data_IF_564981423528
#
_entry.id   IF_564981423528
#
_cell.length_a   1.000
_cell.length_b   1.000
_cell.length_c   1.000
_cell.angle_alpha   90.00
_cell.angle_beta   90.00
_cell.angle_gamma   90.00
#
_symmetry.space_group_name_H-M   'P 1'
#
loop_
_entity.id
_entity.type
_entity.pdbx_description
1 polymer ?
#
# COMPACT_ATOMS: atom_id res chain seq x y z
N UNK A 1 -7.58 14.23 -17.56
CA UNK A 1 -6.14 13.08 -17.21
C UNK A 1 -5.30 13.74 -16.05
N UNK A 2 -5.25 15.00 -16.70
CA UNK A 2 -4.05 16.28 -15.77
C UNK A 2 -4.37 16.38 -14.20
N UNK A 3 -5.61 16.24 -13.85
CA UNK A 3 -5.83 16.10 -12.42
C UNK A 3 -5.75 15.19 -11.45
N UNK A 4 -5.34 14.12 -11.43
CA UNK A 4 -5.19 12.61 -11.21
C UNK A 4 -4.04 12.76 -11.23
N UNK A 5 -3.30 12.77 -11.84
CA UNK A 5 -1.83 12.97 -12.32
C UNK A 5 -1.07 13.81 -11.36
N UNK A 6 -1.92 15.23 -11.49
CA UNK A 6 -1.26 16.48 -10.45
C UNK A 6 -1.43 16.02 -9.42
N UNK A 7 -2.64 15.56 -8.92
CA UNK A 7 -3.13 15.20 -7.25
C UNK A 7 -1.63 14.27 -6.63
N UNK A 8 -1.50 13.25 -7.26
CA UNK A 8 -0.55 12.19 -6.92
C UNK A 8 0.87 12.35 -6.92
N UNK A 9 1.34 13.69 -7.58
CA UNK A 9 2.52 14.20 -7.43
C UNK A 9 2.60 15.07 -6.63
N UNK A 10 1.54 15.56 -6.24
CA UNK A 10 1.43 17.03 -5.20
C UNK A 10 1.84 15.75 -4.04
N UNK A 11 1.08 15.26 -3.79
CA UNK A 11 0.68 14.23 -2.83
C UNK A 11 2.30 13.58 -2.75
N UNK A 12 3.44 12.75 -3.46
CA UNK A 12 5.03 12.39 -3.65
C UNK A 12 5.48 13.32 -3.17
N UNK A 13 5.22 14.85 -3.71
CA UNK A 13 6.06 15.63 -2.97
C UNK A 13 6.08 16.45 -1.46
N UNK A 14 4.60 16.31 -1.30
CA UNK A 14 3.85 16.72 0.29
C UNK A 14 4.89 15.12 1.21
N UNK A 15 4.58 14.32 0.72
CA UNK A 15 5.26 13.17 1.59
C UNK A 15 6.77 12.92 1.36
N UNK A 16 7.75 13.16 0.55
CA UNK A 16 8.87 13.24 0.59
C UNK A 16 9.23 14.43 1.13
N UNK A 17 8.34 15.21 1.52
CA UNK A 17 9.01 16.67 2.28
C UNK A 17 8.42 16.58 3.66
N UNK A 18 7.94 15.49 4.08
CA UNK A 18 7.55 15.17 5.90
C UNK A 18 8.70 14.04 5.94
N UNK A 19 9.30 13.59 5.38
CA UNK A 19 10.40 12.25 5.33
C UNK A 19 11.47 12.88 5.26
N UNK A 20 11.70 14.09 4.46
CA UNK A 20 13.20 14.65 4.72
C UNK A 20 13.05 15.52 6.00
N UNK A 21 12.13 16.25 6.22
CA UNK A 21 11.91 16.80 7.26
C UNK A 21 12.20 15.90 8.60
N UNK A 22 11.48 15.01 8.75
CA UNK A 22 12.05 13.86 9.90
C UNK A 22 13.19 13.60 9.87
N UNK A 23 13.98 13.13 8.84
CA UNK A 23 14.89 12.68 8.73
C UNK A 23 16.49 13.74 8.94
N UNK A 24 15.75 15.18 8.64
CA UNK A 24 16.76 16.24 9.09
C UNK A 24 16.90 16.58 10.02
N UNK A 25 15.26 16.70 10.78
CA UNK A 25 15.27 16.47 12.22
C UNK A 25 15.77 15.88 13.12
N UNK A 26 15.64 14.48 12.89
CA UNK A 26 16.49 13.11 13.37
C UNK A 26 18.23 13.67 13.59
N UNK A 27 18.83 13.79 12.66
CA UNK A 27 19.97 13.96 11.92
C UNK A 27 20.70 15.10 12.91
N UNK A 28 20.01 16.32 13.19
CA UNK A 28 19.77 17.21 13.89
C UNK A 28 20.20 17.40 15.69
N UNK A 29 18.91 15.84 15.32
CA UNK A 29 18.88 15.79 17.26
C UNK A 29 19.64 15.32 18.20
N UNK A 30 19.54 13.83 17.24
CA UNK A 30 20.33 12.54 17.51
C UNK A 30 21.70 12.13 17.03
N UNK A 31 21.80 13.39 15.90
CA UNK A 31 23.72 12.27 15.11
C UNK A 31 23.32 11.71 14.21
N UNK A 32 24.71 11.57 13.27
CA UNK A 32 24.56 10.40 12.12
C UNK A 32 24.92 9.28 12.69
N UNK A 33 25.09 8.82 14.04
CA UNK A 33 25.92 8.04 14.59
C UNK A 33 24.42 7.14 15.56
N UNK A 34 23.44 7.23 15.51
CA UNK A 34 22.31 6.96 16.03
C UNK A 34 21.27 6.77 15.57
N UNK A 35 21.68 6.95 14.18
CA UNK A 35 20.20 6.29 13.05
C UNK A 35 19.90 5.03 13.09
N UNK A 36 18.34 4.82 13.25
CA UNK A 36 17.64 3.99 14.15
C UNK A 36 16.89 2.97 12.29
N UNK A 37 16.51 1.84 12.70
CA UNK A 37 15.71 1.20 12.13
C UNK A 37 14.66 1.74 11.10
N UNK A 38 14.11 2.41 11.87
CA UNK A 38 13.10 3.40 11.96
C UNK A 38 12.83 4.20 10.10
N UNK A 39 14.36 5.15 10.65
CA UNK A 39 14.99 5.91 9.66
C UNK A 39 15.23 5.00 8.45
N UNK A 40 15.74 4.02 8.15
CA UNK A 40 16.23 3.03 6.74
C UNK A 40 14.89 3.07 6.37
N UNK A 41 13.54 2.41 7.27
CA UNK A 41 12.48 2.48 6.80
C UNK A 41 11.73 3.48 5.82
N UNK A 42 12.06 4.47 6.40
CA UNK A 42 11.40 5.70 6.05
C UNK A 42 12.19 6.14 4.72
N UNK A 43 13.38 6.33 4.30
CA UNK A 43 14.18 6.26 3.06
C UNK A 43 13.68 4.91 2.38
N UNK A 44 13.36 3.81 2.54
CA UNK A 44 13.04 2.89 1.52
C UNK A 44 11.21 3.16 1.42
N UNK A 45 10.93 3.72 2.43
CA UNK A 45 9.41 4.03 1.86
C UNK A 45 9.15 5.16 0.88
N UNK A 46 10.33 6.08 0.59
CA UNK A 46 10.26 7.18 -0.17
C UNK A 46 10.70 6.87 -1.36
N UNK A 47 11.39 5.66 -1.59
CA UNK A 47 11.97 5.12 -2.83
C UNK A 47 10.83 4.47 -3.44
N UNK A 48 10.51 3.72 -2.38
CA UNK A 48 8.68 2.88 -2.82
C UNK A 48 7.97 3.95 -3.17
N UNK A 49 7.81 5.18 -2.75
CA UNK A 49 6.62 6.09 -2.89
C UNK A 49 6.81 6.47 -4.19
N UNK A 50 8.29 7.21 -4.68
CA UNK A 50 8.48 7.48 -6.04
C UNK A 50 8.59 6.23 -7.38
N UNK A 51 8.64 5.04 -6.97
CA UNK A 51 8.77 4.23 -8.04
C UNK A 51 7.03 3.78 -7.90
N UNK A 52 5.75 3.42 -7.41
CA UNK A 52 5.38 3.40 -6.95
C UNK A 52 4.31 4.69 -8.28
N UNK A 53 3.94 5.38 -7.63
CA UNK A 53 3.93 6.81 -8.40
C UNK A 53 4.57 7.18 -10.08
N UNK A 54 5.68 6.52 -10.17
CA UNK A 54 5.76 6.81 -11.56
C UNK A 54 5.03 5.55 -12.14
N UNK A 55 5.37 4.23 -11.47
CA UNK A 55 4.48 3.17 -12.49
C UNK A 55 2.68 3.71 -12.57
N UNK A 56 2.02 4.11 -10.84
CA UNK A 56 1.13 4.11 -11.78
C UNK A 56 0.97 5.39 -12.74
N UNK A 57 1.27 6.67 -13.09
CA UNK A 57 1.33 7.49 -14.01
C UNK A 57 1.52 6.68 -15.39
N UNK A 58 2.94 5.46 -15.56
CA UNK A 58 3.42 4.89 -16.82
C UNK A 58 1.61 4.12 -17.25
N UNK A 59 0.81 3.78 -16.48
CA UNK A 59 -0.03 3.19 -16.68
C UNK A 59 -0.87 4.25 -17.90
N UNK A 60 -1.53 5.27 -17.65
CA UNK A 60 -2.28 6.18 -18.50
C UNK A 60 -1.39 7.11 -19.35
N UNK A 61 0.29 7.37 -19.27
CA UNK A 61 0.87 8.14 -19.78
C UNK A 61 1.73 6.89 -21.29
N UNK A 62 2.10 5.95 -20.87
CA UNK A 62 2.72 4.83 -21.46
C UNK A 62 1.71 3.79 -22.25
N UNK A 63 0.96 3.34 -21.38
CA UNK A 63 -0.07 2.13 -21.58
C UNK A 63 -1.61 2.84 -22.32
N UNK A 64 -1.66 3.65 -22.23
CA UNK A 64 -2.92 4.37 -22.33
C UNK A 64 -4.14 4.19 -21.64
N UNK A 65 -3.71 3.69 -20.43
CA UNK A 65 -4.94 3.16 -19.67
C UNK A 65 -5.34 1.85 -19.85
N UNK A 66 -4.56 1.40 -20.84
CA UNK A 66 -4.88 -0.38 -21.26
C UNK A 66 -4.45 -1.41 -20.57
N UNK A 67 -5.08 -2.53 -20.09
CA UNK A 67 -4.82 -3.67 -19.21
C UNK A 67 -5.61 -4.86 -19.81
N UNK A 68 -5.48 -5.75 -19.23
CA UNK A 68 -6.34 -6.96 -19.79
C UNK A 68 -7.76 -7.14 -18.75
N UNK A 69 -8.13 -6.29 -18.24
CA UNK A 69 -9.08 -5.82 -17.64
C UNK A 69 -10.37 -5.00 -18.79
N UNK A 70 -11.47 -4.86 -18.17
CA UNK A 70 -12.47 -3.68 -18.71
C UNK A 70 -13.17 -4.25 -19.89
N UNK A 71 -12.82 -5.25 -20.74
CA UNK A 71 -13.01 -5.95 -22.38
C UNK A 71 -14.70 -6.78 -22.13
N UNK A 72 -15.03 -6.85 -23.13
CA UNK A 72 -16.39 -7.52 -23.16
C UNK A 72 -15.24 -8.98 -24.35
N UNK A 73 -16.04 -10.11 -24.34
CA UNK A 73 -15.72 -11.19 -24.98
C UNK A 73 -15.37 -10.71 -26.65
N UNK A 74 -16.01 -9.96 -27.26
CA UNK A 74 -16.38 -9.54 -28.73
C UNK A 74 -14.95 -8.30 -28.70
N UNK A 75 -14.89 -7.49 -27.84
CA UNK A 75 -13.76 -7.18 -27.86
C UNK A 75 -12.15 -7.80 -27.88
N UNK A 76 -12.53 -8.70 -26.57
CA UNK A 76 -11.35 -9.65 -26.30
C UNK A 76 -10.45 -10.25 -27.63
N UNK A 77 -11.92 -10.89 -28.98
CA UNK A 77 -11.96 -11.23 -29.80
C UNK A 77 -11.33 -10.80 -30.77
N UNK A 78 -11.77 -9.41 -30.92
CA UNK A 78 -11.55 -8.15 -31.84
C UNK A 78 -9.74 -7.79 -32.38
N UNK A 79 -9.11 -8.07 -30.85
CA UNK A 79 -7.87 -7.98 -30.75
C UNK A 79 -6.54 -9.06 -31.32
N UNK A 80 -6.28 -8.58 -32.29
CA UNK A 80 -5.08 -9.58 -33.10
C UNK A 80 -3.76 -9.57 -32.04
N UNK A 81 -3.10 -10.78 -32.09
CA UNK A 81 -2.14 -10.86 -31.40
C UNK A 81 -0.83 -9.92 -32.22
N UNK A 82 0.42 -9.42 -31.21
CA UNK A 82 0.91 -8.60 -32.14
C UNK A 82 0.72 -7.22 -32.60
N UNK A 83 -0.66 -6.93 -32.73
CA UNK A 83 -1.12 -5.16 -32.79
C UNK A 83 -0.78 -4.22 -32.06
N UNK A 84 -0.48 -3.59 -32.00
CA UNK A 84 -0.36 -2.05 -31.30
C UNK A 84 -1.22 -2.34 -30.10
N UNK A 85 -2.77 -2.99 -30.05
CA UNK A 85 -3.22 -2.69 -28.70
C UNK A 85 -2.94 -3.82 -28.21
N UNK A 86 -2.82 -4.83 -28.90
CA UNK A 86 -2.25 -5.75 -27.49
C UNK A 86 -1.02 -6.14 -26.82
N UNK A 87 0.10 -4.99 -27.28
CA UNK A 87 1.41 -5.16 -27.02
C UNK A 87 0.73 -3.57 -25.87
N UNK A 88 0.18 -2.74 -26.08
CA UNK A 88 -0.56 -1.77 -25.07
C UNK A 88 -1.37 -2.16 -23.92
N UNK A 89 -2.06 -3.24 -23.83
CA UNK A 89 -2.99 -4.06 -22.88
C UNK A 89 -1.91 -4.92 -22.49
N UNK A 90 -0.91 -5.77 -23.00
CA UNK A 90 -0.24 -6.93 -22.19
C UNK A 90 0.57 -5.95 -21.40
N UNK A 91 1.38 -4.99 -21.77
CA UNK A 91 2.57 -4.07 -20.84
C UNK A 91 1.57 -3.49 -19.65
N UNK A 92 0.58 -2.51 -19.98
CA UNK A 92 -0.07 -2.61 -19.26
C UNK A 92 -0.39 -3.18 -18.21
N UNK A 93 -0.89 -4.09 -18.29
CA UNK A 93 -1.06 -5.56 -17.55
C UNK A 93 0.10 -6.16 -16.79
N UNK A 94 1.33 -6.00 -17.26
CA UNK A 94 2.29 -6.04 -16.28
C UNK A 94 2.65 -5.16 -15.74
N UNK A 95 2.56 -3.94 -15.90
CA UNK A 95 2.37 -2.60 -15.06
C UNK A 95 1.70 -2.30 -14.18
N UNK A 96 0.56 -3.49 -14.09
CA UNK A 96 -0.58 -3.33 -13.10
C UNK A 96 -0.25 -4.27 -11.70
N UNK A 97 0.51 -5.08 -12.34
CA UNK A 97 1.17 -6.30 -11.27
C UNK A 97 2.31 -5.69 -10.70
N UNK A 98 3.17 -4.98 -11.09
CA UNK A 98 3.95 -4.17 -10.35
C UNK A 98 3.80 -2.90 -9.42
N UNK A 99 2.71 -2.35 -9.79
CA UNK A 99 2.02 -1.22 -9.33
C UNK A 99 1.70 -2.13 -7.78
N UNK A 100 0.56 -3.07 -7.87
CA UNK A 100 0.11 -3.47 -6.81
C UNK A 100 1.04 -4.18 -5.76
N UNK A 101 1.82 -4.70 -6.44
CA UNK A 101 3.53 -5.41 -5.74
C UNK A 101 3.99 -4.04 -4.75
N UNK A 102 4.41 -2.91 -5.94
CA UNK A 102 5.21 -1.53 -5.17
C UNK A 102 4.45 -1.13 -3.95
N UNK A 103 2.63 -1.07 -4.09
CA UNK A 103 2.13 -0.37 -3.03
C UNK A 103 1.72 -1.28 -1.85
N UNK A 104 1.67 -2.46 -2.27
CA UNK A 104 1.69 -3.17 -0.87
C UNK A 104 3.17 -3.16 -0.11
N UNK A 105 4.01 -3.42 -0.75
CA UNK A 105 5.74 -2.87 -0.16
C UNK A 105 5.46 -1.67 0.69
N UNK A 106 5.10 -0.29 -0.42
CA UNK A 106 5.09 0.54 0.71
C UNK A 106 4.17 0.72 1.97
N UNK A 107 3.16 0.43 1.69
CA UNK A 107 2.17 0.49 2.99
C UNK A 107 2.79 -0.25 4.05
N UNK A 108 3.40 -1.78 3.65
CA UNK A 108 3.95 -2.45 5.16
C UNK A 108 5.03 -2.05 5.43
N UNK A 109 5.88 -1.38 4.30
CA UNK A 109 7.42 -0.41 5.14
C UNK A 109 6.92 0.51 6.14
N UNK A 110 5.46 1.24 6.17
CA UNK A 110 5.39 2.36 6.66
C UNK A 110 4.64 1.69 8.22
N UNK A 111 4.04 0.59 8.23
CA UNK A 111 3.54 0.02 9.56
C UNK A 111 4.76 -0.55 10.13
N UNK A 112 5.75 -1.24 9.07
CA UNK A 112 6.80 -1.46 9.71
C UNK A 112 7.76 -0.24 10.50
N UNK A 113 8.05 0.79 9.92
CA UNK A 113 8.55 2.04 10.37
C UNK A 113 7.63 2.67 11.79
N UNK A 114 6.24 2.05 11.77
CA UNK A 114 5.77 2.49 13.06
C UNK A 114 5.96 1.59 14.28
N UNK A 115 5.96 0.64 13.98
CA UNK A 115 6.30 -0.84 14.75
C UNK A 115 7.95 -0.48 15.75
N UNK A 116 8.98 0.23 14.62
CA UNK A 116 10.09 0.23 14.77
C UNK A 116 10.07 1.21 15.95
N UNK A 117 9.37 2.56 15.80
CA UNK A 117 9.24 4.15 16.36
C UNK A 117 8.47 3.20 17.91
N UNK A 118 7.55 2.68 17.86
CA UNK A 118 6.41 1.68 19.02
C UNK A 118 7.72 1.22 19.91
N UNK A 119 8.91 0.33 19.38
CA UNK A 119 9.46 -0.46 19.77
C UNK A 119 10.51 0.51 20.81
N UNK A 120 11.05 1.30 20.11
CA UNK A 120 11.92 2.74 20.27
C UNK A 120 11.25 3.27 22.18
N UNK A 121 10.01 4.40 21.72
CA UNK A 121 9.51 4.48 22.45
C UNK A 121 9.21 3.60 23.81
N UNK A 122 8.73 2.69 23.82
CA UNK A 122 7.96 1.57 25.01
C UNK A 122 9.18 0.93 25.44
N UNK A 123 10.31 0.88 24.80
CA UNK A 123 11.86 -0.07 25.65
C UNK A 123 11.46 0.29 27.00
N UNK A 124 11.58 1.14 27.60
CA UNK A 124 11.48 1.04 29.03
C UNK A 124 10.36 0.61 29.87
N UNK A 125 9.12 0.31 28.97
CA UNK A 125 8.08 -0.02 29.65
C UNK A 125 7.97 -1.74 29.96
N UNK A 126 8.15 -2.38 31.33
CA UNK A 126 7.79 -3.61 31.41
C UNK A 126 6.50 -4.24 30.56
N UNK A 127 6.65 -5.34 30.02
CA UNK A 127 5.85 -6.12 29.65
C UNK A 127 4.98 -5.83 27.49
N UNK A 128 5.62 -4.82 27.23
CA UNK A 128 5.04 -3.97 26.00
C UNK A 128 5.90 -4.57 25.00
N UNK A 129 7.43 -5.16 25.05
CA UNK A 129 8.08 -5.75 23.93
C UNK A 129 7.48 -6.98 23.61
N UNK A 130 6.41 -7.71 24.32
CA UNK A 130 6.18 -8.98 23.65
C UNK A 130 4.99 -8.04 22.67
N UNK A 131 4.08 -7.62 22.95
CA UNK A 131 3.05 -6.71 22.29
C UNK A 131 3.55 -6.00 20.79
N UNK A 132 4.77 -5.68 20.57
CA UNK A 132 5.15 -4.81 19.58
C UNK A 132 6.19 -6.45 18.71
N UNK A 133 6.57 -7.15 19.57
CA UNK A 133 7.29 -8.22 18.70
C UNK A 133 5.82 -9.17 17.95
N UNK A 134 4.97 -9.32 18.26
CA UNK A 134 3.17 -9.47 18.00
C UNK A 134 3.21 -8.90 16.73
N UNK A 135 3.28 -7.64 16.95
CA UNK A 135 2.60 -6.57 15.69
C UNK A 135 3.79 -7.03 14.86
N UNK A 136 4.98 -7.01 15.01
CA UNK A 136 5.68 -6.95 13.82
C UNK A 136 6.30 -8.61 13.38
N UNK A 137 5.85 -9.21 13.91
CA UNK A 137 5.38 -10.43 13.35
C UNK A 137 3.73 -10.72 12.91
N UNK A 138 2.94 -10.06 13.10
CA UNK A 138 1.66 -9.84 11.93
C UNK A 138 1.76 -9.11 11.17
N UNK A 139 2.23 -8.01 11.21
CA UNK A 139 2.60 -7.09 10.09
C UNK A 139 3.70 -7.79 9.10
N UNK A 140 4.69 -8.85 9.39
CA UNK A 140 5.57 -9.31 8.15
C UNK A 140 4.64 -10.29 7.67
N UNK A 141 4.15 -10.97 8.35
CA UNK A 141 3.17 -11.97 7.89
C UNK A 141 2.12 -12.10 6.97
N UNK A 142 1.17 -10.71 6.93
CA UNK A 142 0.11 -10.15 6.24
C UNK A 142 0.81 -9.90 5.36
N UNK A 143 1.68 -8.90 5.50
CA UNK A 143 2.37 -8.38 3.72
C UNK A 143 2.96 -9.65 3.03
N UNK A 144 3.37 -10.74 3.87
CA UNK A 144 3.85 -12.21 2.48
C UNK A 144 2.64 -12.87 2.21
N UNK A 145 1.59 -12.54 3.45
CA UNK A 145 -0.25 -13.39 2.71
C UNK A 145 -0.89 -12.82 1.85
N UNK A 146 -0.58 -11.03 1.52
CA UNK A 146 -0.76 -10.06 0.00
C UNK A 146 -0.29 -10.29 -1.07
N UNK A 147 1.44 -10.50 -0.41
CA UNK A 147 2.15 -11.00 -1.76
C UNK A 147 1.66 -11.95 -2.77
N UNK A 148 1.85 -13.37 -1.91
CA UNK A 148 1.36 -14.62 -1.92
C UNK A 148 -0.26 -14.53 -2.59
N UNK A 149 -0.85 -13.79 -2.37
CA UNK A 149 -2.07 -14.14 -3.11
C UNK A 149 -2.25 -13.01 -4.38
N UNK A 150 -1.20 -12.17 -4.57
CA UNK A 150 -1.56 -11.36 -5.59
C UNK A 150 -0.11 -11.82 -6.71
N UNK A 151 0.36 -13.03 -5.85
CA UNK A 151 1.07 -13.83 -7.54
C UNK A 151 0.62 -15.31 -7.38
N UNK A 152 0.19 -15.88 -6.45
CA UNK A 152 -0.57 -17.23 -6.61
C UNK A 152 -1.79 -17.25 -6.84
N UNK A 153 -2.55 -16.43 -7.25
CA UNK A 153 -4.53 -16.35 -7.51
C UNK A 153 -4.48 -16.76 -8.39
N UNK A 154 -3.35 -16.32 -9.67
CA UNK A 154 -3.73 -16.93 -10.99
C UNK A 154 -2.66 -18.00 -11.43
N UNK A 155 -3.09 -18.87 -11.87
CA UNK A 155 -2.41 -19.98 -12.39
C UNK A 155 -2.77 -20.91 -13.30
N UNK A 156 -1.68 -20.62 -14.47
CA UNK A 156 -0.04 -20.05 -14.45
C UNK A 156 -0.01 -18.31 -14.51
N UNK A 157 1.03 -17.97 -13.93
CA UNK A 157 1.22 -16.48 -14.13
C UNK A 157 1.08 -15.53 -15.24
N UNK A 158 1.25 -16.47 -16.32
CA UNK A 158 1.15 -15.51 -17.71
C UNK A 158 0.11 -15.00 -18.25
N UNK A 159 -1.08 -15.96 -17.68
CA UNK A 159 -2.08 -15.29 -17.97
C UNK A 159 -2.97 -13.91 -17.18
N UNK A 160 -1.93 -13.74 -16.46
CA UNK A 160 -1.24 -11.91 -15.69
C UNK A 160 -1.81 -10.83 -16.75
N UNK A 161 -1.36 -11.53 -18.18
CA UNK A 161 -1.45 -10.52 -19.15
C UNK A 161 -1.56 -11.05 -20.18
N UNK A 162 -2.74 -12.41 -20.29
CA UNK A 162 -3.46 -12.73 -20.93
C UNK A 162 -4.44 -11.93 -21.88
N UNK A 163 -5.27 -11.62 -23.11
CA UNK A 163 -5.83 -11.18 -23.77
C UNK A 163 -7.69 -11.50 -24.00
N UNK A 164 -7.06 -12.71 -24.75
CA UNK A 164 -7.64 -13.73 -25.36
C UNK A 164 -7.47 -15.30 -25.08
N UNK A 165 -8.35 -15.76 -24.67
CA UNK A 165 -9.69 -15.92 -24.22
C UNK A 165 -9.30 -15.28 -22.62
N UNK A 166 -10.67 -14.87 -22.42
CA UNK A 166 -10.88 -14.51 -21.00
C UNK A 166 -9.89 -15.09 -19.76
N UNK A 167 -9.33 -14.76 -19.31
CA UNK A 167 -8.28 -15.44 -17.96
C UNK A 167 -8.82 -15.31 -17.08
N UNK A 168 -10.20 -14.35 -16.62
CA UNK A 168 -10.72 -14.40 -15.19
C UNK A 168 -10.47 -13.40 -14.63
N UNK A 169 -11.40 -13.09 -13.65
CA UNK A 169 -11.31 -12.17 -12.76
C UNK A 169 -10.08 -12.28 -11.95
N UNK A 170 -9.42 -13.38 -11.42
CA UNK A 170 -7.99 -13.58 -10.58
C UNK A 170 -7.19 -13.12 -11.03
N UNK A 171 -6.92 -13.03 -12.55
CA UNK A 171 -5.70 -13.05 -12.96
C UNK A 171 -6.22 -11.34 -14.06
N UNK A 172 -6.74 -10.62 -13.42
CA UNK A 172 -6.66 -8.97 -14.24
C UNK A 172 -5.87 -8.27 -12.67
N UNK A 173 -4.81 -7.96 -12.34
CA UNK A 173 -4.03 -7.63 -11.86
C UNK A 173 -5.09 -6.38 -11.17
N UNK A 174 -5.65 -5.47 -11.91
CA UNK A 174 -5.74 -3.91 -11.71
C UNK A 174 -7.32 -4.22 -10.71
N UNK A 175 -8.13 -5.58 -11.38
CA UNK A 175 -9.75 -5.69 -10.30
C UNK A 175 -9.53 -7.11 -9.94
N UNK A 176 -8.38 -7.73 -9.41
CA UNK A 176 -8.38 -9.25 -8.65
C UNK A 176 -9.08 -9.28 -7.48
N UNK A 177 -10.70 -10.28 -7.86
CA UNK A 177 -11.48 -10.17 -5.83
C UNK A 177 -10.55 -10.34 -5.13
N UNK A 178 -9.77 -12.00 -4.96
CA UNK A 178 -8.75 -12.25 -3.63
C UNK A 178 -7.39 -11.42 -3.47
N UNK A 179 -7.02 -10.59 -4.53
CA UNK A 179 -5.82 -10.16 -4.13
C UNK A 179 -6.77 -8.71 -3.08
N UNK A 180 -7.84 -7.77 -3.90
CA UNK A 180 -8.03 -6.73 -3.04
C UNK A 180 -8.72 -7.00 -2.09
N UNK A 181 -9.95 -7.87 -1.65
CA UNK A 181 -10.37 -8.55 -0.59
C UNK A 181 -9.48 -8.60 0.76
N UNK A 182 -8.14 -9.89 -0.13
CA UNK A 182 -7.23 -10.33 1.18
C UNK A 182 -6.24 -8.81 1.50
N UNK A 183 -6.08 -7.96 0.61
CA UNK A 183 -5.60 -6.42 1.06
C UNK A 183 -6.47 -6.21 1.81
N UNK A 184 -7.55 -5.41 1.65
CA UNK A 184 -8.48 -5.16 2.53
C UNK A 184 -8.50 -5.29 3.48
N UNK A 185 -8.54 -6.03 4.19
CA UNK A 185 -8.59 -7.18 5.50
C UNK A 185 -7.52 -6.87 5.89
N UNK A 186 -6.25 -8.10 5.44
CA UNK A 186 -5.40 -7.46 6.26
C UNK A 186 -4.79 -6.15 6.59
N UNK A 187 -4.94 -5.17 5.40
CA UNK A 187 -5.06 -3.48 5.55
C UNK A 187 -5.61 -2.95 6.96
N UNK A 188 -6.96 -3.29 6.96
CA UNK A 188 -7.91 -2.72 7.95
C UNK A 188 -7.19 -3.27 9.70
N UNK A 189 -7.17 -4.92 9.91
CA UNK A 189 -6.95 -5.13 10.70
C UNK A 189 -4.98 -5.12 11.04
N UNK A 190 -4.10 -4.79 10.50
CA UNK A 190 -3.39 -4.12 10.87
C UNK A 190 -2.96 -3.22 11.24
N UNK A 191 -3.44 -2.33 10.48
CA UNK A 191 -3.52 -0.40 11.43
C UNK A 191 -4.55 -0.83 12.70
N UNK A 192 -5.83 -1.27 12.87
CA UNK A 192 -6.30 -1.75 13.94
C UNK A 192 -5.52 -2.14 15.06
N UNK A 193 -4.76 -3.27 14.46
CA UNK A 193 -3.88 -3.47 15.72
C UNK A 193 -2.93 -2.66 15.74
N UNK A 194 -2.55 -1.82 15.39
CA UNK A 194 -1.21 -0.85 15.82
C UNK A 194 -1.43 0.10 16.49
N UNK A 195 -3.60 0.63 16.54
CA UNK A 195 -3.77 1.33 16.46
C UNK A 195 -4.08 0.85 17.94
N UNK A 196 -4.42 -0.08 18.08
CA UNK A 196 -4.89 -0.94 19.77
C UNK A 196 -3.84 -1.13 20.49
N UNK A 197 -2.34 -1.21 19.68
CA UNK A 197 -1.11 -1.88 21.16
C UNK A 197 -0.81 -0.47 22.09
N UNK A 198 -0.78 0.78 21.48
CA UNK A 198 -0.53 1.89 22.26
C UNK A 198 -1.25 2.04 23.16
N UNK A 199 -3.07 2.14 22.93
CA UNK A 199 -3.90 2.37 23.59
C UNK A 199 -3.97 2.29 25.20
N UNK A 200 -3.88 1.64 25.66
CA UNK A 200 -3.48 0.62 27.25
C UNK A 200 -2.62 1.93 27.81
N UNK A 201 -1.32 1.90 27.13
CA UNK A 201 -0.57 2.78 28.28
C UNK A 201 -0.93 3.93 28.20
N UNK A 202 -1.63 4.40 27.14
CA UNK A 202 -1.88 6.19 27.37
C UNK A 202 -3.25 6.25 28.11
N UNK A 203 -3.55 5.65 28.89
CA UNK A 203 -5.01 5.84 29.28
C UNK A 203 -4.51 5.13 30.95
N UNK A 204 -3.08 4.76 31.30
CA UNK A 204 -2.64 4.37 32.76
C UNK A 204 -1.38 5.68 32.87
N UNK A 205 -0.84 6.18 31.55
CA UNK A 205 0.19 6.92 31.56
C UNK A 205 -0.74 8.37 32.19
N UNK A 206 -0.40 8.46 33.85
CA UNK A 206 -1.04 9.61 34.09
C UNK A 206 -0.07 11.31 34.43
N UNK A 207 1.05 11.31 33.20
CA UNK A 207 1.97 12.07 32.86
C UNK A 207 2.35 12.49 31.71
N UNK A 208 1.70 12.43 30.90
CA UNK A 208 2.14 12.41 29.43
C UNK A 208 1.59 14.50 29.29
N UNK A 209 2.48 14.92 28.63
CA UNK A 209 2.49 16.22 28.38
C UNK A 209 1.15 16.67 27.28
N UNK A 210 0.96 17.37 27.28
CA UNK A 210 -0.58 17.93 25.76
C UNK A 210 0.12 17.98 25.06
N UNK A 211 1.41 18.05 24.64
CA UNK A 211 1.79 17.96 23.02
C UNK A 211 1.78 16.40 23.17
N UNK A 212 2.58 15.18 23.72
CA UNK A 212 2.58 14.38 23.18
C UNK A 212 0.76 13.52 22.95
N UNK A 213 -0.15 14.08 24.11
CA UNK A 213 -1.73 13.93 24.21
C UNK A 213 -2.00 14.38 22.58
N UNK A 214 -1.61 15.25 22.30
CA UNK A 214 -1.94 16.34 20.85
C UNK A 214 -1.58 15.43 19.25
N UNK A 215 -0.43 15.00 19.90
CA UNK A 215 0.42 14.36 19.04
C UNK A 215 -0.21 13.15 19.06
N UNK A 216 -0.63 12.28 19.65
CA UNK A 216 -1.16 11.08 19.50
C UNK A 216 -2.57 10.85 19.04
N UNK A 217 -3.48 11.90 19.72
CA UNK A 217 -4.63 12.11 18.95
C UNK A 217 -4.43 11.92 17.26
N UNK A 218 -3.65 13.18 16.64
CA UNK A 218 -3.30 12.99 15.68
C UNK A 218 -3.16 11.97 14.84
N UNK A 219 -2.48 10.95 15.19
CA UNK A 219 -1.65 9.80 14.92
C UNK A 219 -3.02 8.67 14.87
N UNK A 220 -4.22 8.84 16.12
CA UNK A 220 -4.95 8.01 15.59
C UNK A 220 -6.39 8.29 14.89
N UNK A 221 -6.63 9.68 14.79
CA UNK A 221 -7.10 10.09 13.63
C UNK A 221 -6.82 9.91 12.70
N UNK A 222 -5.72 10.18 12.14
CA UNK A 222 -4.40 9.56 10.49
C UNK A 222 -4.95 8.34 10.78
N UNK A 223 -5.19 7.27 11.19
CA UNK A 223 -5.02 5.80 10.90
C UNK A 223 -6.95 5.81 11.01
N UNK A 224 -7.29 5.82 11.27
CA UNK A 224 -8.98 6.32 11.38
C UNK A 224 -9.11 6.16 9.63
N UNK A 225 -8.68 7.36 8.95
CA UNK A 225 -8.93 8.51 7.97
C UNK A 225 -8.21 7.33 6.71
N UNK A 226 -6.82 6.82 7.10
CA UNK A 226 -6.60 5.71 6.15
C UNK A 226 -7.23 4.04 6.32
N UNK A 227 -7.90 3.65 7.21
CA UNK A 227 -8.57 2.35 7.37
C UNK A 227 -9.93 3.27 6.42
N UNK A 228 -11.09 4.07 6.49
CA UNK A 228 -12.18 5.03 5.96
C UNK A 228 -11.66 5.21 4.12
N UNK A 229 -10.20 5.64 3.68
CA UNK A 229 -10.10 5.65 2.64
C UNK A 229 -9.70 4.14 1.51
N UNK A 230 -9.44 3.09 2.39
CA UNK A 230 -9.22 1.51 2.35
C UNK A 230 -10.02 1.24 1.70
N UNK A 231 -11.26 1.42 2.60
CA UNK A 231 -12.48 0.96 2.58
C UNK A 231 -13.10 1.78 1.44
N UNK A 232 -13.26 2.47 0.96
CA UNK A 232 -13.77 3.60 -0.27
C UNK A 232 -13.01 3.18 -1.51
N UNK A 233 -11.84 3.30 -1.26
CA UNK A 233 -11.23 2.62 -2.45
C UNK A 233 -11.50 0.98 -2.95
N UNK A 234 -11.44 0.40 -2.32
CA UNK A 234 -12.00 -1.44 -2.37
C UNK A 234 -13.57 -1.45 -3.21
N UNK A 235 -14.49 -0.50 -1.97
CA UNK A 235 -15.55 -0.73 -2.67
C UNK A 235 -15.79 -0.15 -3.89
N UNK A 236 -15.56 1.07 -3.97
CA UNK A 236 -15.36 1.48 -5.45
C UNK A 236 -14.77 0.55 -6.59
N UNK A 237 -14.00 0.31 -6.60
CA UNK A 237 -13.33 -0.79 -7.34
C UNK A 237 -14.08 -2.37 -8.01
N UNK A 238 -14.97 -3.00 -6.56
CA UNK A 238 -15.78 -3.55 -6.68
C UNK A 238 -17.08 -3.62 -7.49
N UNK A 239 -17.46 -2.02 -7.14
CA UNK A 239 -19.23 -1.75 -7.52
C UNK A 239 -18.83 -1.26 -9.49
N UNK A 240 -17.47 -0.33 -9.76
CA UNK A 240 -17.14 -0.22 -10.80
C UNK A 240 -17.04 -1.16 -12.20
N UNK A 241 -16.38 -2.26 -11.48
CA UNK A 241 -15.94 -3.21 -12.55
C UNK A 241 -17.42 -3.93 -13.07
N UNK A 242 -17.70 -4.15 -14.50
CA UNK A 242 -18.62 -4.62 -15.06
C UNK A 242 -18.93 -6.05 -14.92
N UNK A 243 -17.94 -6.68 -14.32
CA UNK A 243 -17.46 -8.12 -13.88
C UNK A 243 -18.78 -8.60 -12.36
N UNK A 244 -19.40 -7.32 -11.87
CA UNK A 244 -19.72 -7.83 -10.48
C UNK A 244 -21.52 -7.74 -11.01
N UNK A 245 -22.08 -7.53 -11.93
CA UNK A 245 -23.40 -6.95 -12.23
C UNK A 245 -24.48 -8.09 -12.59
N UNK A 246 -23.70 -9.61 -12.60
CA UNK A 246 -24.43 -10.67 -12.25
C UNK A 246 -23.94 -11.38 -11.48
#
# INVERSE_FOLDING_TARGET
MEAATTEAYVMLTLGLAVIALRIVLRVRTAGTARLCADDYLMVAAAILYIVETYLAWSIDAVWKGKANDGLTTEQREAITEGSDEFILRTGGAKTQIAVQTTFVALLWTLKSAVCCFYWRLMSGIKGYKLRILLAIVFVTASWLAVQLTLFCACTPIHKYWQIYPDPGNQCQAAISRPFLLVCLLLDITTDSFLLVVPLPMLWRSQGLSLAQKLGLTAIFSAGFMVIICAIARNTILLVVSPHFRT
#
